data_IF_291470631834
#
_entry.id   IF_291470631834
#
_cell.length_a   1.000
_cell.length_b   1.000
_cell.length_c   1.000
_cell.angle_alpha   90.00
_cell.angle_beta   90.00
_cell.angle_gamma   90.00
#
_symmetry.space_group_name_H-M   'P 1'
#
loop_
_entity.id
_entity.type
_entity.pdbx_description
1 polymer ?
#
# COMPACT_ATOMS: atom_id res chain seq x y z
N UNK A 1 0.80 20.54 4.50
CA UNK A 1 2.49 21.08 3.71
C UNK A 1 3.51 20.85 4.22
N UNK A 2 4.60 20.46 4.06
CA UNK A 2 5.77 20.68 4.62
C UNK A 2 6.51 21.72 3.39
N UNK A 3 7.89 22.21 4.13
CA UNK A 3 9.06 23.08 3.46
C UNK A 3 10.07 23.04 4.47
N UNK A 4 10.91 22.03 3.72
CA UNK A 4 12.42 22.15 4.06
C UNK A 4 13.28 23.45 3.35
N UNK A 5 13.13 24.19 4.21
CA UNK A 5 13.90 25.68 4.12
C UNK A 5 15.55 25.08 3.27
N UNK A 6 16.24 24.79 4.22
CA UNK A 6 18.01 23.77 3.80
C UNK A 6 17.95 23.09 2.27
N UNK A 7 16.85 22.23 2.25
CA UNK A 7 16.91 21.86 0.70
C UNK A 7 16.02 22.27 -0.87
N UNK A 8 15.38 23.25 -0.17
CA UNK A 8 14.21 23.85 -0.98
C UNK A 8 13.08 22.94 -1.31
N UNK A 9 12.66 21.96 -0.81
CA UNK A 9 11.82 20.90 -0.87
C UNK A 9 10.57 20.84 0.02
N UNK A 10 9.47 20.99 -0.80
CA UNK A 10 8.09 21.51 -0.63
C UNK A 10 7.26 20.41 -1.10
N UNK A 11 6.73 19.87 0.06
CA UNK A 11 5.56 18.96 -0.06
C UNK A 11 4.20 18.90 0.23
N UNK A 12 3.38 18.09 -0.31
CA UNK A 12 1.67 18.10 0.47
C UNK A 12 1.37 16.82 0.06
N UNK A 13 0.87 16.36 1.17
CA UNK A 13 -0.11 14.70 1.44
C UNK A 13 -1.25 14.59 1.43
N UNK A 14 -1.51 13.74 0.89
CA UNK A 14 -2.78 12.98 0.91
C UNK A 14 -3.19 12.38 0.82
N UNK A 15 -4.03 11.70 2.24
CA UNK A 15 -3.74 10.58 3.22
C UNK A 15 -4.52 9.47 1.99
N UNK A 16 -5.63 9.72 1.21
CA UNK A 16 -6.53 9.22 0.58
C UNK A 16 -7.09 9.75 -0.48
N UNK A 17 -6.53 9.35 -1.96
CA UNK A 17 -6.90 9.90 -3.26
C UNK A 17 -8.12 9.41 -3.10
N UNK A 18 -9.57 10.47 -3.28
CA UNK A 18 -10.94 10.30 -3.08
C UNK A 18 -11.42 10.55 -4.88
N UNK A 19 -12.12 10.54 -5.27
CA UNK A 19 -13.05 10.87 -6.40
C UNK A 19 -12.97 12.07 -6.69
N UNK A 20 -13.34 13.13 -5.75
CA UNK A 20 -13.35 14.35 -5.59
C UNK A 20 -11.96 15.53 -5.71
N UNK A 21 -10.97 14.03 -5.90
CA UNK A 21 -9.94 15.46 -5.77
C UNK A 21 -9.02 14.77 -7.12
N UNK A 22 -9.87 14.63 -7.89
CA UNK A 22 -9.41 14.65 -9.34
C UNK A 22 -9.63 16.14 -9.84
N UNK A 23 -8.76 16.74 -10.60
CA UNK A 23 -8.15 18.12 -10.91
C UNK A 23 -6.90 18.55 -11.41
N UNK A 24 -7.15 19.61 -11.08
CA UNK A 24 -5.40 20.49 -11.54
C UNK A 24 -5.16 20.92 -10.42
N UNK A 25 -3.88 20.94 -9.88
CA UNK A 25 -3.19 21.02 -8.73
C UNK A 25 -2.08 22.35 -8.64
N UNK A 26 -2.41 23.77 -8.56
CA UNK A 26 -1.28 24.94 -8.81
C UNK A 26 -0.55 24.95 -7.46
N UNK A 27 0.51 25.17 -7.66
CA UNK A 27 1.62 25.49 -6.64
C UNK A 27 1.87 27.02 -6.98
N UNK A 28 1.96 28.18 -6.23
CA UNK A 28 2.27 29.23 -6.32
C UNK A 28 3.73 29.63 -5.11
N UNK A 29 4.48 30.15 -5.75
CA UNK A 29 5.41 30.17 -4.87
C UNK A 29 6.02 31.73 -4.67
N UNK A 30 6.19 32.74 -3.93
CA UNK A 30 6.08 34.51 -3.73
C UNK A 30 7.35 34.27 -2.86
N UNK A 31 8.30 35.09 -3.09
CA UNK A 31 9.37 35.99 -2.45
C UNK A 31 9.61 37.09 -2.81
N UNK A 32 9.53 38.17 -2.15
CA UNK A 32 9.84 39.32 -1.95
C UNK A 32 8.69 39.51 -3.36
N UNK A 33 9.31 40.31 -3.97
CA UNK A 33 8.39 40.52 -5.24
C UNK A 33 8.30 39.46 -6.54
N UNK A 34 9.33 38.47 -6.20
CA UNK A 34 9.22 37.34 -7.73
C UNK A 34 7.74 36.54 -6.79
N UNK A 35 7.42 36.55 -8.17
CA UNK A 35 6.29 35.23 -7.80
C UNK A 35 6.38 34.32 -9.26
N UNK A 36 6.04 33.04 -8.41
CA UNK A 36 6.25 31.83 -9.46
C UNK A 36 4.94 30.54 -9.16
N UNK A 37 4.43 29.98 -10.76
CA UNK A 37 3.62 28.64 -10.43
C UNK A 37 4.30 27.38 -10.77
N UNK A 38 3.78 26.50 -10.85
CA UNK A 38 3.69 25.49 -11.53
C UNK A 38 2.67 24.56 -10.84
N UNK A 39 1.93 24.18 -12.23
CA UNK A 39 0.76 23.16 -11.97
C UNK A 39 0.45 21.73 -12.38
N UNK A 40 0.18 21.09 -12.30
CA UNK A 40 -0.24 19.80 -12.22
C UNK A 40 -1.19 19.11 -12.68
N UNK A 41 -1.86 18.67 -13.42
CA UNK A 41 -2.97 18.08 -14.07
C UNK A 41 -3.26 16.87 -13.55
N UNK A 42 -4.21 16.16 -12.92
CA UNK A 42 -4.70 15.16 -12.79
C UNK A 42 -6.16 14.75 -12.41
N UNK A 43 -6.43 14.72 -13.74
CA UNK A 43 -7.43 14.30 -14.57
C UNK A 43 -7.19 13.05 -15.58
N UNK A 44 -8.49 12.42 -15.44
CA UNK A 44 -9.15 11.35 -16.50
C UNK A 44 -7.93 9.89 -16.03
N UNK A 45 -7.28 8.92 -17.18
CA UNK A 45 -6.60 8.14 -16.78
C UNK A 45 -5.36 8.11 -15.94
N UNK A 46 -4.96 9.56 -15.76
CA UNK A 46 -3.47 9.42 -15.19
C UNK A 46 -4.19 9.59 -13.26
N UNK A 47 -5.25 10.03 -13.46
CA UNK A 47 -5.91 10.37 -11.89
C UNK A 47 -5.85 8.51 -11.54
N UNK A 48 -7.10 7.96 -12.33
CA UNK A 48 -7.04 6.55 -11.96
C UNK A 48 -6.51 5.97 -11.48
N UNK A 49 -5.18 6.01 -12.62
CA UNK A 49 -3.88 4.83 -12.31
C UNK A 49 -3.29 5.53 -10.77
N UNK A 50 -3.31 6.89 -10.81
CA UNK A 50 -2.78 7.01 -9.30
C UNK A 50 -3.80 6.83 -7.65
N UNK A 51 -4.98 7.00 -8.28
CA UNK A 51 -5.80 6.39 -7.13
C UNK A 51 -5.68 4.80 -7.22
N UNK A 52 -5.83 4.28 -8.11
CA UNK A 52 -5.92 2.32 -8.01
C UNK A 52 -4.33 2.71 -7.32
N UNK A 53 -3.21 2.80 -7.38
CA UNK A 53 -1.62 2.52 -6.97
C UNK A 53 -1.85 2.72 -5.51
N UNK A 54 -2.24 4.09 -5.25
CA UNK A 54 -2.40 4.99 -3.52
C UNK A 54 -3.40 3.71 -2.92
N UNK A 55 -4.37 3.02 -3.49
CA UNK A 55 -5.29 2.21 -2.56
C UNK A 55 -4.37 0.90 -2.63
N UNK A 56 -3.59 0.63 -3.89
CA UNK A 56 -2.90 -0.82 -3.33
C UNK A 56 -1.97 -0.68 -2.79
N UNK A 57 -1.00 0.17 -2.66
CA UNK A 57 0.47 0.47 -1.42
C UNK A 57 -0.38 1.28 -0.07
N UNK A 58 -2.01 1.36 0.01
CA UNK A 58 -2.66 1.39 1.28
C UNK A 58 -2.76 0.40 1.79
N UNK A 59 -3.32 -0.71 0.83
CA UNK A 59 -3.94 -2.35 1.52
C UNK A 59 -3.03 -2.80 1.47
N UNK A 60 -1.96 -3.14 1.03
CA UNK A 60 -0.52 -3.68 1.41
C UNK A 60 -0.11 -3.33 2.49
N UNK A 61 0.55 -1.90 2.98
CA UNK A 61 0.54 -1.33 3.80
C UNK A 61 0.06 -1.79 5.55
N UNK A 62 -1.25 -1.68 5.60
CA UNK A 62 -2.42 -2.03 6.56
C UNK A 62 -2.37 -3.68 6.73
N UNK A 63 -1.97 -4.51 5.32
CA UNK A 63 -1.58 -6.06 5.38
C UNK A 63 -1.17 -6.52 6.45
N UNK A 64 0.59 -5.78 6.03
CA UNK A 64 1.81 -5.48 6.73
C UNK A 64 1.63 -5.29 7.87
N UNK A 65 0.81 -4.63 9.06
CA UNK A 65 0.72 -4.57 9.97
C UNK A 65 0.08 -5.41 10.64
N UNK A 66 -0.78 -6.70 10.23
CA UNK A 66 -0.61 -7.91 11.00
C UNK A 66 -0.27 -9.27 10.60
N UNK A 67 -0.77 -9.91 11.13
CA UNK A 67 -0.30 -11.40 10.50
C UNK A 67 -0.41 -11.52 9.45
N UNK A 68 0.10 -12.10 7.95
CA UNK A 68 -0.20 -11.59 6.32
C UNK A 68 0.78 -13.13 5.68
N UNK A 69 0.46 -13.32 4.98
CA UNK A 69 1.31 -14.34 4.19
C UNK A 69 2.61 -13.55 2.93
N UNK A 70 3.33 -14.10 3.63
CA UNK A 70 4.33 -13.78 2.32
C UNK A 70 4.47 -14.86 1.03
N UNK A 71 4.27 -15.68 1.16
CA UNK A 71 3.70 -16.58 -0.23
C UNK A 71 2.56 -17.63 0.43
N UNK A 72 1.93 -17.57 -0.53
CA UNK A 72 0.71 -18.26 -0.56
C UNK A 72 0.74 -19.70 -0.38
N UNK A 73 -0.49 -20.66 0.13
CA UNK A 73 -0.14 -21.98 0.24
C UNK A 73 0.35 -22.77 -1.05
N UNK A 74 0.92 -23.42 -0.80
CA UNK A 74 1.32 -24.72 -1.67
C UNK A 74 1.67 -26.05 -1.16
N UNK A 75 2.20 -26.99 -1.95
CA UNK A 75 2.19 -28.24 -1.44
C UNK A 75 3.66 -29.12 -1.94
N UNK A 76 4.41 -29.83 -1.54
CA UNK A 76 5.48 -30.65 -1.94
C UNK A 76 5.44 -31.95 -1.74
N UNK A 77 5.51 -32.51 -2.75
CA UNK A 77 5.76 -34.41 -2.08
C UNK A 77 6.31 -34.63 -2.13
N UNK A 78 6.96 -35.36 -0.83
CA UNK A 78 8.35 -36.09 -0.28
C UNK A 78 8.65 -37.28 -0.96
N UNK A 79 9.90 -37.99 -0.71
CA UNK A 79 10.56 -39.34 -1.55
C UNK A 79 9.46 -40.58 -0.55
N UNK A 80 8.97 -40.25 0.41
CA UNK A 80 8.29 -40.88 1.42
C UNK A 80 6.79 -41.20 1.25
N UNK A 81 6.01 -40.12 0.22
CA UNK A 81 5.29 -40.38 -0.58
C UNK A 81 3.95 -39.72 0.44
N UNK A 82 4.46 -38.84 0.82
CA UNK A 82 3.50 -37.52 1.58
C UNK A 82 3.52 -36.15 0.82
N UNK A 83 2.30 -35.52 1.39
CA UNK A 83 1.85 -34.51 0.88
C UNK A 83 2.11 -33.71 2.21
N UNK A 84 3.00 -32.38 2.00
CA UNK A 84 3.33 -31.40 2.83
C UNK A 84 2.80 -29.72 2.25
N UNK A 85 1.59 -29.46 3.28
CA UNK A 85 1.27 -28.04 2.77
C UNK A 85 1.56 -27.29 3.25
N UNK A 86 2.57 -26.00 2.86
CA UNK A 86 2.78 -25.10 2.88
C UNK A 86 2.93 -23.85 2.65
N UNK A 87 3.05 -22.76 3.35
CA UNK A 87 2.86 -21.52 3.57
C UNK A 87 3.91 -20.41 4.29
N UNK A 88 4.27 -19.24 3.69
CA UNK A 88 5.65 -18.50 4.63
C UNK A 88 4.40 -17.43 5.00
N UNK A 89 4.23 -16.80 6.62
CA UNK A 89 4.02 -16.04 6.96
C UNK A 89 4.47 -14.47 8.12
N UNK A 90 4.25 -14.03 7.44
CA UNK A 90 4.84 -12.51 8.59
C UNK A 90 4.70 -11.98 9.86
N UNK A 91 5.09 -11.29 10.83
CA UNK A 91 4.14 -10.39 11.53
C UNK A 91 3.31 -11.08 12.52
N UNK A 92 3.67 -12.19 12.66
CA UNK A 92 3.27 -13.01 14.06
C UNK A 92 3.76 -12.47 15.58
N UNK A 93 2.87 -12.83 15.86
CA UNK A 93 2.72 -12.29 17.90
C UNK A 93 2.51 -13.66 18.80
N UNK A 94 2.60 -13.40 19.98
CA UNK A 94 2.63 -14.34 20.85
C UNK A 94 1.14 -14.89 21.00
N UNK A 95 0.45 -13.68 20.41
CA UNK A 95 -1.36 -14.09 20.92
C UNK A 95 -1.26 -14.72 19.32
N UNK A 96 -1.03 -14.46 18.14
CA UNK A 96 -1.54 -15.12 16.69
C UNK A 96 -1.44 -16.43 16.84
N UNK A 97 -2.82 -16.81 16.70
CA UNK A 97 -3.20 -18.20 16.18
C UNK A 97 -3.53 -18.83 14.99
N UNK A 98 -3.32 -19.81 14.41
CA UNK A 98 -3.35 -20.31 13.46
C UNK A 98 -3.75 -21.83 13.00
N UNK A 99 -5.18 -21.98 12.71
CA UNK A 99 -5.71 -23.37 12.29
C UNK A 99 -6.00 -23.35 10.91
N UNK A 100 -5.72 -25.14 10.63
CA UNK A 100 -6.51 -25.48 9.43
C UNK A 100 -7.46 -25.95 9.35
N UNK A 101 -8.05 -25.48 7.99
CA UNK A 101 -9.48 -26.08 7.78
C UNK A 101 -9.62 -26.96 6.23
N UNK A 102 -10.16 -27.76 5.91
CA UNK A 102 -10.88 -28.09 4.72
C UNK A 102 -12.26 -28.64 5.01
N UNK A 103 -12.49 -28.10 3.77
CA UNK A 103 -14.07 -28.05 3.19
C UNK A 103 -14.71 -27.09 4.70
N UNK A 104 -14.57 -26.29 4.83
CA UNK A 104 -15.18 -25.71 5.92
C UNK A 104 -14.78 -26.16 7.32
N UNK A 105 -14.58 -27.08 7.69
CA UNK A 105 -14.31 -28.18 8.97
C UNK A 105 -12.45 -27.99 9.16
N UNK A 106 -12.39 -27.63 10.48
CA UNK A 106 -11.06 -27.38 11.35
C UNK A 106 -10.32 -28.53 11.45
N UNK A 107 -9.53 -29.26 10.87
CA UNK A 107 -8.70 -30.29 10.59
C UNK A 107 -7.31 -30.36 11.88
N UNK A 108 -6.82 -29.51 12.26
CA UNK A 108 -5.80 -29.39 13.34
C UNK A 108 -5.68 -27.93 14.28
#
# INVERSE_FOLDING_TARGET
MNFDKNTGVIEMLIDSLTPADEGTYTFQLTDGKATNQSSLVLIGDVFKQLQKESEFQRKEWFRKQGPHFIEGLGYEVTPECCVILKCKVGNMKKETSAHWYKDGHEIK
#
